data_IF_028934291253
#
_entry.id   IF_028934291253
#
_cell.length_a   1.000
_cell.length_b   1.000
_cell.length_c   1.000
_cell.angle_alpha   90.00
_cell.angle_beta   90.00
_cell.angle_gamma   90.00
#
_symmetry.space_group_name_H-M   'P 1'
#
loop_
_entity.id
_entity.type
_entity.pdbx_description
1 polymer ?
#
# COMPACT_ATOMS: atom_id res chain seq x y z
N UNK A 1 -2.71 9.73 -6.30
CA UNK A 1 -4.49 9.28 -6.09
C UNK A 1 -4.73 9.45 -7.51
N UNK A 2 -4.38 10.76 -8.38
CA UNK A 2 -5.23 11.11 -9.89
C UNK A 2 -4.34 10.16 -10.61
N UNK A 3 -3.09 9.56 -11.16
CA UNK A 3 -3.65 8.18 -11.63
C UNK A 3 -4.23 7.54 -11.33
N UNK A 4 -4.75 7.07 -10.46
CA UNK A 4 -5.70 5.91 -10.33
C UNK A 4 -7.05 6.03 -10.40
N UNK A 5 -7.65 7.80 -10.28
CA UNK A 5 -8.85 8.33 -10.63
C UNK A 5 -8.86 8.24 -12.40
N UNK A 6 -8.09 8.64 -12.93
CA UNK A 6 -7.93 8.40 -14.53
C UNK A 6 -7.95 6.84 -15.13
N UNK A 7 -7.41 6.15 -14.64
CA UNK A 7 -7.41 4.62 -14.40
C UNK A 7 -8.84 4.25 -14.27
N UNK A 8 -9.41 4.87 -13.11
CA UNK A 8 -11.11 4.28 -13.19
C UNK A 8 -12.06 4.70 -14.25
N UNK A 9 -11.88 6.21 -14.80
CA UNK A 9 -12.23 6.66 -15.85
C UNK A 9 -12.11 5.74 -17.09
N UNK A 10 -11.47 5.32 -17.44
CA UNK A 10 -10.95 4.02 -18.35
C UNK A 10 -11.31 2.70 -17.98
N UNK A 11 -11.16 2.00 -16.92
CA UNK A 11 -11.31 0.93 -16.66
C UNK A 11 -11.92 1.12 -15.46
N UNK A 12 -13.17 1.22 -14.99
CA UNK A 12 -13.80 1.51 -13.87
C UNK A 12 -14.11 -0.01 -13.13
N UNK A 13 -13.69 0.00 -11.71
CA UNK A 13 -13.66 -0.70 -10.68
C UNK A 13 -14.77 -1.44 -10.70
N UNK A 14 -16.27 -0.85 -11.41
CA UNK A 14 -17.57 -1.68 -11.29
C UNK A 14 -17.54 -2.86 -12.66
N UNK A 15 -17.88 -4.39 -12.14
CA UNK A 15 -18.58 -4.90 -13.74
C UNK A 15 -20.17 -4.54 -13.84
N UNK A 16 -20.04 -5.24 -15.04
CA UNK A 16 -21.56 -4.86 -15.40
C UNK A 16 -22.64 -5.79 -15.07
N UNK A 17 -23.52 -5.59 -15.57
CA UNK A 17 -24.85 -6.71 -14.97
C UNK A 17 -24.23 -8.36 -15.61
N UNK A 18 -23.89 -8.13 -16.64
CA UNK A 18 -23.17 -9.20 -16.84
C UNK A 18 -22.05 -10.44 -16.29
N UNK A 19 -21.35 -8.94 -14.87
CA UNK A 19 -20.25 -9.71 -14.24
C UNK A 19 -18.93 -9.63 -15.15
N UNK A 20 -19.06 -8.77 -16.64
CA UNK A 20 -18.07 -8.60 -17.48
C UNK A 20 -17.16 -7.09 -17.10
N UNK A 21 -15.91 -7.02 -17.27
CA UNK A 21 -15.44 -5.71 -16.96
C UNK A 21 -15.75 -4.69 -18.01
N UNK A 22 -15.81 -3.41 -17.81
CA UNK A 22 -16.27 -2.58 -18.08
C UNK A 22 -14.64 -1.41 -18.37
N UNK A 23 -14.54 -1.53 -20.18
CA UNK A 23 -13.20 -0.75 -20.41
C UNK A 23 -13.80 -0.03 -21.59
N UNK A 24 -13.84 1.39 -20.97
CA UNK A 24 -14.03 2.55 -21.53
C UNK A 24 -12.88 3.56 -22.26
N UNK A 25 -11.63 2.94 -21.77
CA UNK A 25 -10.39 3.56 -22.68
C UNK A 25 -9.52 2.08 -23.26
N UNK A 26 -8.55 2.97 -23.79
CA UNK A 26 -7.64 2.07 -24.78
C UNK A 26 -6.50 2.38 -24.50
N UNK A 27 -6.11 2.83 -23.54
CA UNK A 27 -4.53 2.83 -22.37
C UNK A 27 -3.71 1.62 -22.74
N UNK A 28 -4.42 0.73 -22.44
CA UNK A 28 -3.56 -0.79 -22.51
C UNK A 28 -2.98 -0.96 -23.39
N UNK A 29 -3.78 -0.79 -25.04
CA UNK A 29 -2.71 -0.54 -25.89
C UNK A 29 -1.52 0.05 -26.31
N UNK A 30 -0.85 1.00 -25.25
CA UNK A 30 0.24 2.28 -25.25
C UNK A 30 1.32 0.82 -25.38
N UNK A 31 1.79 -0.18 -24.76
CA UNK A 31 2.91 -0.53 -24.20
C UNK A 31 3.06 -2.04 -25.40
N UNK A 32 1.70 -2.64 -25.94
CA UNK A 32 2.24 -3.74 -26.72
C UNK A 32 0.98 -3.78 -27.95
N UNK A 33 1.02 -4.77 -28.92
CA UNK A 33 -0.39 -4.85 -29.72
C UNK A 33 -0.30 -6.39 -29.53
N UNK A 34 -1.59 -6.25 -30.11
CA UNK A 34 -2.59 -7.89 -30.10
C UNK A 34 -3.39 -7.90 -31.02
N UNK A 35 -3.40 -8.70 -31.87
CA UNK A 35 -5.62 -9.18 -32.68
C UNK A 35 -6.06 -8.92 -31.96
N UNK A 36 -6.12 -9.72 -30.66
CA UNK A 36 -7.16 -9.85 -29.97
C UNK A 36 -6.71 -10.01 -28.41
N UNK A 37 -7.49 -8.86 -27.61
CA UNK A 37 -6.62 -8.54 -26.07
C UNK A 37 -8.01 -9.60 -25.63
N UNK A 38 -7.14 -10.43 -24.42
CA UNK A 38 -8.01 -11.27 -23.59
C UNK A 38 -8.50 -9.81 -22.41
N UNK A 39 -9.05 -10.16 -21.42
CA UNK A 39 -9.07 -9.40 -20.17
C UNK A 39 -7.85 -9.22 -19.42
N UNK A 40 -7.19 -10.84 -18.90
CA UNK A 40 -6.54 -10.22 -18.60
C UNK A 40 -4.97 -9.60 -19.44
N UNK A 41 -4.91 -9.54 -20.86
CA UNK A 41 -4.10 -8.93 -21.34
C UNK A 41 -4.45 -7.25 -21.27
N UNK A 42 -5.57 -6.63 -21.09
CA UNK A 42 -6.09 -5.75 -21.12
C UNK A 42 -5.74 -4.98 -19.41
N UNK A 43 -5.53 -6.04 -18.69
CA UNK A 43 -5.22 -5.91 -16.91
C UNK A 43 -3.59 -5.44 -17.53
N UNK A 44 -3.40 -6.29 -18.01
CA UNK A 44 -1.67 -6.65 -18.21
C UNK A 44 -1.14 -4.66 -18.78
N UNK A 45 -1.80 -4.75 -19.98
CA UNK A 45 -1.58 -3.65 -20.51
C UNK A 45 -1.89 -1.86 -19.42
N UNK A 46 -2.66 -2.63 -18.62
CA UNK A 46 -2.81 -1.27 -17.48
C UNK A 46 -1.80 -0.83 -16.63
N UNK A 47 -1.61 -2.20 -16.17
CA UNK A 47 -0.07 -2.23 -15.34
C UNK A 47 0.91 -1.42 -15.82
N UNK A 48 1.31 -1.86 -17.22
CA UNK A 48 2.35 -1.08 -17.82
C UNK A 48 2.12 0.36 -17.97
N UNK A 49 0.59 0.81 -18.20
CA UNK A 49 1.07 1.89 -18.44
C UNK A 49 0.68 2.50 -16.71
N UNK A 50 0.23 2.19 -15.68
CA UNK A 50 0.62 2.63 -14.01
C UNK A 50 2.07 2.66 -13.96
N UNK A 51 2.96 1.59 -14.12
CA UNK A 51 3.98 2.18 -14.38
C UNK A 51 4.66 3.18 -14.74
N UNK A 52 4.63 3.23 -16.23
CA UNK A 52 4.81 4.55 -16.53
C UNK A 52 4.16 5.45 -16.35
N UNK A 53 2.98 5.59 -16.07
CA UNK A 53 2.48 6.70 -15.26
C UNK A 53 2.67 7.42 -13.98
N UNK A 54 2.87 6.38 -12.87
CA UNK A 54 3.38 6.59 -11.76
C UNK A 54 4.88 7.16 -11.30
N UNK A 55 5.87 6.39 -12.20
CA UNK A 55 7.36 6.50 -12.40
C UNK A 55 7.84 8.39 -12.72
N UNK A 56 7.11 8.45 -14.28
CA UNK A 56 6.75 9.91 -14.74
C UNK A 56 6.30 10.92 -13.46
N UNK A 57 5.56 10.39 -12.55
CA UNK A 57 4.89 11.49 -11.68
C UNK A 57 5.95 11.55 -9.92
N UNK A 58 6.87 10.46 -9.85
CA UNK A 58 7.57 10.73 -8.84
C UNK A 58 8.75 11.73 -9.11
N UNK A 59 8.82 13.06 -8.53
CA UNK A 59 9.20 13.63 -8.63
C UNK A 59 9.43 14.51 -6.76
N UNK A 60 8.96 14.71 -6.18
CA UNK A 60 8.68 14.89 -4.24
C UNK A 60 8.77 13.61 -3.55
N UNK A 61 9.53 13.08 -3.47
CA UNK A 61 10.17 12.07 -2.43
C UNK A 61 11.23 12.06 -1.86
N UNK A 62 10.66 12.18 -0.69
CA UNK A 62 12.16 12.21 0.31
C UNK A 62 13.00 10.93 0.33
N UNK A 63 12.51 9.83 0.30
CA UNK A 63 13.26 8.35 -0.92
C UNK A 63 12.75 7.91 -1.92
N UNK A 64 13.52 8.32 -3.22
CA UNK A 64 12.54 7.33 -4.13
C UNK A 64 12.45 5.98 -3.83
N UNK A 65 13.35 5.23 -3.90
CA UNK A 65 13.16 3.80 -3.26
C UNK A 65 11.85 3.38 -2.48
N UNK A 66 11.29 4.30 -1.20
CA UNK A 66 10.01 4.23 -0.64
C UNK A 66 9.10 4.58 -1.69
N UNK A 67 9.02 5.27 -2.36
CA UNK A 67 7.98 5.85 -3.53
C UNK A 67 7.91 4.72 -4.46
N UNK A 68 9.10 4.69 -5.24
CA UNK A 68 8.62 3.28 -6.12
C UNK A 68 8.29 2.38 -5.48
N UNK A 69 8.67 1.63 -4.40
CA UNK A 69 7.78 0.30 -3.89
C UNK A 69 6.82 0.63 -3.31
N UNK A 70 5.99 1.81 -2.68
CA UNK A 70 4.37 2.28 -2.32
C UNK A 70 4.15 2.12 -3.91
N UNK A 71 4.24 2.63 -4.87
CA UNK A 71 3.53 2.94 -6.00
C UNK A 71 3.58 1.26 -6.43
N UNK A 72 4.64 0.18 -6.34
CA UNK A 72 4.22 -0.85 -6.74
C UNK A 72 2.80 -1.82 -5.84
N UNK A 73 3.41 -1.42 -4.72
CA UNK A 73 2.48 -1.84 -3.39
C UNK A 73 1.03 -1.68 -4.16
N UNK A 74 0.56 -0.13 -4.48
CA UNK A 74 -0.54 0.19 -4.84
C UNK A 74 -0.94 -0.31 -5.92
N UNK A 75 -0.24 -0.34 -7.50
CA UNK A 75 -0.27 -1.01 -8.43
C UNK A 75 -0.85 -2.65 -8.34
N UNK A 76 0.18 -3.50 -7.18
CA UNK A 76 -0.13 -5.15 -7.00
C UNK A 76 -1.89 -4.97 -6.59
N UNK A 77 -2.16 -3.98 -5.29
CA UNK A 77 -3.43 -3.67 -4.84
C UNK A 77 -4.81 -3.87 -6.09
N UNK A 78 -4.07 -3.06 -7.10
CA UNK A 78 -5.36 -3.17 -8.21
C UNK A 78 -5.58 -3.68 -8.76
N UNK A 79 -3.85 -4.76 -9.21
CA UNK A 79 -4.08 -6.25 -9.90
C UNK A 79 -4.76 -7.61 -9.34
N UNK A 80 -4.57 -7.21 -8.08
CA UNK A 80 -5.25 -8.07 -7.11
C UNK A 80 -6.58 -8.26 -7.39
N UNK A 81 -6.81 -6.80 -6.99
CA UNK A 81 -8.67 -6.50 -7.45
C UNK A 81 -9.22 -7.22 -8.05
N UNK A 82 -8.56 -6.36 -9.45
CA UNK A 82 -8.97 -6.93 -10.73
C UNK A 82 -8.96 -8.53 -10.85
N UNK A 83 -8.08 -8.95 -10.62
CA UNK A 83 -7.74 -10.65 -10.60
C UNK A 83 -9.09 -11.48 -10.03
N UNK A 84 -9.45 -10.51 -8.53
CA UNK A 84 -10.13 -11.79 -7.22
C UNK A 84 -11.28 -11.54 -8.04
N UNK A 85 -12.28 -10.36 -8.52
CA UNK A 85 -13.56 -9.95 -9.30
C UNK A 85 -14.08 -11.18 -9.92
N UNK A 86 -12.95 -11.92 -11.21
CA UNK A 86 -13.76 -13.26 -12.12
C UNK A 86 -12.86 -14.12 -11.75
N UNK A 87 -13.65 -15.19 -10.78
CA UNK A 87 -12.84 -15.93 -10.76
C UNK A 87 -13.07 -17.09 -11.12
N UNK A 88 -13.97 -17.11 -12.17
CA UNK A 88 -14.11 -17.94 -13.13
C UNK A 88 -12.90 -18.06 -13.88
N UNK A 89 -12.21 -17.40 -14.58
CA UNK A 89 -10.32 -17.79 -14.62
C UNK A 89 -9.82 -18.07 -14.08
N UNK A 90 -9.42 -19.42 -13.92
CA UNK A 90 -8.63 -20.05 -13.22
C UNK A 90 -7.93 -19.40 -12.24
N UNK A 91 -8.60 -19.60 -11.02
CA UNK A 91 -7.25 -18.29 -10.27
C UNK A 91 -5.91 -17.93 -9.92
N UNK A 92 -6.08 -17.03 -11.04
CA UNK A 92 -5.03 -16.08 -11.19
C UNK A 92 -4.04 -15.98 -10.20
N UNK A 93 -3.39 -16.12 -9.59
CA UNK A 93 -2.51 -15.94 -8.62
C UNK A 93 -1.58 -14.83 -9.13
N UNK A 94 -0.98 -13.77 -8.26
CA UNK A 94 -0.02 -12.47 -8.55
C UNK A 94 0.86 -13.17 -8.98
N UNK A 95 1.58 -15.06 -8.44
CA UNK A 95 2.82 -15.24 -8.71
C UNK A 95 2.10 -16.05 -10.17
N UNK A 96 1.39 -16.59 -10.33
CA UNK A 96 0.49 -17.04 -11.88
C UNK A 96 0.90 -15.77 -12.94
N UNK A 97 0.33 -14.45 -12.30
CA UNK A 97 0.19 -13.46 -13.29
C UNK A 97 1.69 -12.70 -13.57
N UNK A 98 2.49 -12.77 -12.31
CA UNK A 98 4.19 -13.04 -13.03
C UNK A 98 4.87 -13.46 -13.77
N UNK A 99 4.74 -14.91 -13.61
CA UNK A 99 5.79 -16.10 -14.44
C UNK A 99 5.02 -15.70 -16.34
N UNK A 100 3.45 -15.43 -16.32
CA UNK A 100 2.75 -15.26 -17.53
C UNK A 100 3.52 -13.89 -18.21
N UNK A 101 3.20 -13.26 -17.54
CA UNK A 101 3.54 -11.97 -18.23
C UNK A 101 4.39 -10.95 -18.05
N UNK A 102 5.05 -10.92 -16.59
CA UNK A 102 6.44 -10.30 -16.47
C UNK A 102 7.63 -10.79 -16.57
N UNK A 103 7.91 -12.24 -15.82
CA UNK A 103 9.18 -13.01 -16.23
C UNK A 103 9.60 -12.92 -17.38
N UNK A 104 9.09 -12.95 -18.71
CA UNK A 104 9.19 -13.26 -20.03
C UNK A 104 8.87 -12.10 -20.63
N UNK A 105 8.32 -11.00 -20.28
CA UNK A 105 7.67 -9.92 -21.07
C UNK A 105 8.22 -9.28 -21.41
N UNK A 106 8.36 -9.16 -23.05
CA UNK A 106 9.59 -8.43 -23.25
C UNK A 106 9.15 -6.70 -22.85
N UNK A 107 8.01 -6.45 -22.78
CA UNK A 107 7.72 -4.64 -22.50
C UNK A 107 8.24 -4.81 -20.70
N UNK A 108 8.37 -5.36 -19.77
CA UNK A 108 8.98 -5.53 -18.54
C UNK A 108 10.50 -5.53 -18.73
N UNK A 109 11.00 -5.64 -19.77
CA UNK A 109 12.48 -6.25 -19.29
C UNK A 109 13.24 -5.51 -20.30
N UNK A 110 12.33 -4.22 -21.06
CA UNK A 110 12.86 -3.49 -22.15
C UNK A 110 13.28 -2.05 -20.63
N UNK A 111 14.53 -1.47 -21.43
CA UNK A 111 14.70 0.11 -20.46
C UNK A 111 13.78 1.10 -20.48
N UNK A 112 12.99 1.35 -19.08
CA UNK A 112 12.14 2.56 -19.18
C UNK A 112 12.52 3.75 -20.06
N UNK A 113 13.57 4.11 -20.21
CA UNK A 113 14.34 5.07 -21.11
C UNK A 113 13.57 4.97 -22.40
N UNK A 114 13.39 3.93 -22.91
CA UNK A 114 12.78 3.57 -24.10
C UNK A 114 11.57 3.35 -24.34
N UNK A 115 10.68 3.29 -22.82
CA UNK A 115 9.05 3.45 -22.73
C UNK A 115 8.98 4.86 -23.67
N UNK A 116 7.57 4.59 -24.58
CA UNK A 116 6.53 5.53 -24.91
C UNK A 116 5.95 6.46 -24.24
N UNK A 117 6.56 7.66 -24.01
CA UNK A 117 5.66 8.32 -23.16
C UNK A 117 5.95 8.41 -21.82
N UNK A 118 7.53 7.85 -21.79
CA UNK A 118 8.59 8.29 -20.23
C UNK A 118 9.03 9.53 -21.09
N UNK A 119 9.58 10.34 -19.61
CA UNK A 119 9.80 11.94 -19.73
C UNK A 119 10.59 11.97 -19.00
N UNK A 120 11.05 11.13 -17.74
CA UNK A 120 12.41 11.16 -17.19
C UNK A 120 13.80 10.76 -17.84
N UNK A 121 15.02 11.17 -17.23
CA UNK A 121 16.48 10.76 -17.82
C UNK A 121 16.61 9.82 -16.39
N UNK A 122 16.75 8.51 -16.67
CA UNK A 122 17.55 7.62 -15.44
C UNK A 122 18.83 7.68 -15.48
N UNK A 123 19.72 8.25 -15.82
CA UNK A 123 21.33 8.75 -15.54
C UNK A 123 21.45 8.85 -14.62
N UNK A 124 20.55 9.75 -13.82
CA UNK A 124 21.06 9.90 -12.02
C UNK A 124 19.74 9.81 -11.41
N UNK A 125 18.59 9.01 -11.63
CA UNK A 125 17.31 9.38 -11.02
C UNK A 125 16.72 7.48 -9.92
N UNK A 126 17.07 7.14 -10.99
CA UNK A 126 16.68 5.47 -10.07
C UNK A 126 17.61 4.27 -10.59
N UNK A 127 18.14 3.40 -9.37
CA UNK A 127 18.83 2.54 -9.68
C UNK A 127 18.14 1.53 -10.96
N UNK A 128 16.63 1.33 -11.10
CA UNK A 128 15.98 0.44 -11.72
C UNK A 128 16.50 0.87 -13.17
N UNK A 129 16.71 0.06 -13.91
CA UNK A 129 16.76 -0.13 -15.78
C UNK A 129 15.43 -0.66 -16.39
N UNK A 130 14.70 -1.01 -15.96
CA UNK A 130 13.65 -2.36 -16.34
C UNK A 130 12.07 -2.16 -14.65
N UNK A 131 11.12 -2.31 -15.88
CA UNK A 131 10.09 -2.85 -14.93
C UNK A 131 9.96 -4.13 -13.73
N UNK A 132 10.45 -4.85 -14.26
CA UNK A 132 10.89 -6.00 -14.07
C UNK A 132 11.63 -6.03 -12.66
N UNK A 133 12.78 -4.89 -13.38
CA UNK A 133 13.66 -5.25 -11.91
C UNK A 133 13.19 -4.44 -10.23
N UNK A 134 12.12 -3.06 -10.88
CA UNK A 134 11.45 -2.65 -9.73
C UNK A 134 10.27 -3.77 -9.06
N UNK A 135 9.77 -4.69 -9.81
CA UNK A 135 8.83 -5.62 -9.20
C UNK A 135 9.52 -6.80 -8.92
N UNK A 136 10.67 -7.42 -9.42
CA UNK A 136 11.77 -8.23 -9.00
C UNK A 136 12.29 -8.02 -7.28
N UNK A 137 12.24 -6.64 -7.04
CA UNK A 137 13.10 -6.11 -5.65
C UNK A 137 12.00 -6.43 -4.67
N UNK A 138 10.55 -6.18 -5.27
CA UNK A 138 9.26 -6.60 -4.65
C UNK A 138 8.52 -7.66 -4.34
N UNK A 139 9.13 -8.27 -5.19
CA UNK A 139 8.86 -9.92 -5.58
C UNK A 139 7.98 -10.68 -4.16
N UNK A 140 8.23 -10.19 -3.37
CA UNK A 140 7.84 -11.34 -1.99
C UNK A 140 6.40 -10.47 -1.68
N UNK A 141 6.03 -9.60 -2.54
CA UNK A 141 4.61 -9.15 -2.13
C UNK A 141 3.70 -9.89 -3.09
N UNK A 142 4.19 -10.68 -4.28
CA UNK A 142 3.65 -11.12 -5.59
C UNK A 142 3.17 -13.33 -4.47
N UNK A 143 3.60 -13.14 -3.36
CA UNK A 143 3.54 -14.42 -2.90
C UNK A 143 2.19 -14.40 -1.57
N UNK A 144 1.85 -13.29 -1.41
CA UNK A 144 0.94 -12.71 -0.72
C UNK A 144 -0.21 -12.78 -1.22
N UNK A 145 -1.44 -13.63 -0.75
CA UNK A 145 -2.74 -14.31 -1.11
C UNK A 145 -3.57 -12.89 -1.57
N UNK A 146 -3.99 -13.17 -3.04
CA UNK A 146 -4.50 -12.11 -3.24
C UNK A 146 -5.58 -11.45 -2.90
N UNK A 147 -6.27 -12.53 -2.03
CA UNK A 147 -7.48 -12.03 -1.69
C UNK A 147 -6.97 -10.86 -0.56
N UNK A 148 -6.15 -11.05 0.25
CA UNK A 148 -5.76 -10.06 1.02
C UNK A 148 -5.23 -8.61 0.45
N UNK A 149 -4.40 -8.96 -0.61
CA UNK A 149 -4.11 -8.40 -1.25
C UNK A 149 -5.10 -7.40 -2.24
N UNK A 150 -5.98 -7.79 -2.62
CA UNK A 150 -7.52 -7.22 -3.10
C UNK A 150 -8.19 -6.21 -2.52
N UNK A 151 -8.58 -6.80 -0.97
CA UNK A 151 -9.13 -6.56 0.26
C UNK A 151 -8.07 -4.79 0.15
N UNK A 152 -6.48 -4.53 0.25
CA UNK A 152 -5.80 -3.34 0.12
C UNK A 152 -6.26 -2.28 -0.83
N UNK A 153 -7.37 -2.74 -2.35
CA UNK A 153 -7.30 -2.06 -2.99
C UNK A 153 -8.25 -0.96 -2.54
N UNK A 154 -9.15 -1.53 -1.65
CA UNK A 154 -10.62 -0.71 -0.93
C UNK A 154 -10.62 0.28 -0.44
N UNK A 155 -9.23 0.06 0.84
CA UNK A 155 -8.36 0.58 1.82
C UNK A 155 -7.97 2.24 0.89
N UNK A 156 -6.71 1.72 0.28
CA UNK A 156 -6.59 2.94 -1.17
C UNK A 156 -7.42 3.63 -1.51
N UNK A 157 -8.56 2.92 -1.89
CA UNK A 157 -9.31 3.50 -2.42
C UNK A 157 -10.20 5.47 -1.74
N UNK A 158 -10.23 4.88 -0.34
CA UNK A 158 -11.11 5.58 0.33
C UNK A 158 -9.75 6.41 0.77
N UNK A 159 -8.40 6.03 1.32
CA UNK A 159 -7.51 6.92 1.27
C UNK A 159 -7.21 8.10 0.16
N UNK A 160 -7.05 7.71 -1.19
CA UNK A 160 -7.04 8.60 -2.29
C UNK A 160 -8.09 9.76 -2.28
N UNK A 161 -10.07 8.92 -1.96
CA UNK A 161 -10.87 10.03 -1.38
C UNK A 161 -10.51 10.68 -0.70
N UNK A 162 -9.90 10.61 0.76
CA UNK A 162 -9.52 11.67 1.47
C UNK A 162 -8.56 12.75 1.39
N UNK A 163 -7.48 11.94 0.62
CA UNK A 163 -6.73 13.00 -0.50
C UNK A 163 -7.06 14.34 -1.23
N UNK A 164 -8.06 13.51 -1.78
CA UNK A 164 -8.30 14.27 -3.47
C UNK A 164 -9.59 15.50 -2.42
N UNK A 165 -10.52 15.27 -1.35
CA UNK A 165 -11.17 16.16 -0.84
C UNK A 165 -11.20 16.65 0.05
N UNK A 166 -9.66 16.87 0.38
CA UNK A 166 -8.91 17.62 1.19
C UNK A 166 -9.12 18.96 1.74
N UNK A 167 -9.42 19.48 0.20
CA UNK A 167 -9.75 20.87 0.40
C UNK A 167 -11.34 21.72 0.54
N UNK A 168 -11.95 20.20 0.40
CA UNK A 168 -13.41 20.45 0.64
C UNK A 168 -14.03 20.19 2.28
N UNK A 169 -13.12 19.60 2.58
CA UNK A 169 -12.96 19.46 4.25
C UNK A 169 -13.71 20.05 5.28
N UNK A 170 -14.28 21.74 5.05
CA UNK A 170 -15.02 22.70 5.68
C UNK A 170 -16.34 23.13 4.89
N UNK A 171 -16.71 22.41 3.77
CA UNK A 171 -17.92 22.82 3.26
C UNK A 171 -18.63 21.15 3.12
N UNK A 172 -17.74 20.28 3.45
CA UNK A 172 -18.01 18.51 2.80
C UNK A 172 -17.86 17.93 4.23
N UNK A 173 -17.99 18.26 5.13
CA UNK A 173 -17.30 17.77 6.79
C UNK A 173 -17.76 16.05 6.90
N UNK A 174 -19.06 15.86 6.65
CA UNK A 174 -19.71 14.39 6.55
C UNK A 174 -19.58 13.92 5.82
N UNK A 175 -19.63 14.21 4.26
CA UNK A 175 -18.82 13.39 3.23
C UNK A 175 -17.57 12.80 3.34
N UNK A 176 -16.51 13.63 4.06
CA UNK A 176 -15.48 13.96 4.00
C UNK A 176 -15.19 12.25 5.55
N UNK A 177 -15.58 12.80 6.58
CA UNK A 177 -15.69 11.77 7.50
C UNK A 177 -16.04 10.63 7.31
N UNK A 178 -17.16 10.33 6.25
CA UNK A 178 -17.29 8.80 5.80
C UNK A 178 -15.72 7.88 4.59
N UNK A 179 -15.33 8.83 4.49
CA UNK A 179 -14.02 8.09 3.92
C UNK A 179 -12.79 8.17 4.60
N UNK A 180 -12.66 8.96 6.04
CA UNK A 180 -12.21 8.77 6.99
C UNK A 180 -12.45 7.39 7.73
N UNK A 181 -13.75 7.11 8.31
CA UNK A 181 -14.10 5.90 9.04
C UNK A 181 -14.10 4.65 8.25
N UNK A 182 -14.07 4.81 6.89
CA UNK A 182 -13.96 3.73 5.89
C UNK A 182 -12.69 3.08 5.79
N UNK A 183 -11.58 3.76 5.73
CA UNK A 183 -10.19 4.04 5.53
C UNK A 183 -10.03 3.25 6.89
N UNK A 184 -10.43 3.45 8.22
CA UNK A 184 -9.77 3.47 9.63
C UNK A 184 -10.45 1.97 9.98
N UNK A 185 -12.02 1.43 9.28
CA UNK A 185 -12.34 0.49 9.31
C UNK A 185 -11.68 -0.62 8.37
N UNK A 186 -11.65 -0.25 7.31
CA UNK A 186 -10.90 -1.10 6.17
C UNK A 186 -9.57 -1.32 6.54
N UNK A 187 -8.98 -0.54 7.70
CA UNK A 187 -7.59 -0.81 8.08
C UNK A 187 -7.24 -2.09 8.91
N UNK A 188 -8.48 -1.71 10.43
CA UNK A 188 -8.42 -2.39 11.29
C UNK A 188 -8.42 -3.65 11.37
N UNK A 189 -9.75 -4.22 10.34
CA UNK A 189 -9.99 -5.39 9.34
C UNK A 189 -8.35 -5.71 9.16
N UNK A 190 -8.22 -5.08 7.92
CA UNK A 190 -6.71 -5.94 7.23
C UNK A 190 -5.73 -6.53 8.51
N UNK A 191 -5.46 -5.28 9.24
CA UNK A 191 -4.25 -5.25 10.17
C UNK A 191 -4.41 -6.29 11.03
N UNK A 192 -6.03 -7.41 11.76
CA UNK A 192 -5.85 -8.44 12.04
C UNK A 192 -5.83 -9.75 10.93
N UNK A 193 -6.23 -9.56 9.57
CA UNK A 193 -6.56 -10.78 8.35
C UNK A 193 -4.83 -10.35 8.29
N UNK A 194 -3.75 -9.80 8.70
CA UNK A 194 -2.64 -10.03 8.32
C UNK A 194 -1.73 -10.97 8.68
N UNK A 195 -1.45 -11.63 8.00
CA UNK A 195 -1.20 -12.91 8.72
C UNK A 195 0.64 -13.02 8.24
N UNK A 196 0.96 -12.23 7.18
CA UNK A 196 2.25 -12.05 7.16
C UNK A 196 3.11 -10.77 7.73
N UNK A 197 4.18 -10.57 7.55
CA UNK A 197 5.12 -9.38 8.59
C UNK A 197 5.04 -8.84 7.35
N UNK A 198 5.28 -9.13 6.10
CA UNK A 198 5.09 -7.84 4.75
C UNK A 198 3.98 -7.56 4.42
N UNK A 199 3.07 -8.04 5.14
CA UNK A 199 1.85 -7.44 4.06
C UNK A 199 1.36 -6.30 5.52
N UNK A 200 1.82 -6.58 6.72
CA UNK A 200 2.14 -5.54 7.73
C UNK A 200 2.53 -4.27 7.17
N UNK A 201 4.04 -4.16 6.56
CA UNK A 201 4.75 -3.27 5.58
C UNK A 201 3.97 -2.32 5.31
N UNK A 202 3.03 -2.88 3.90
CA UNK A 202 1.87 -2.49 3.36
C UNK A 202 1.22 -1.70 4.21
N UNK A 203 0.54 -2.29 4.66
CA UNK A 203 0.07 -1.20 6.32
C UNK A 203 -0.03 -0.30 6.16
N UNK A 204 1.83 -0.55 7.02
CA UNK A 204 2.31 0.77 7.63
C UNK A 204 2.47 1.81 6.82
N UNK A 205 2.73 1.59 5.08
CA UNK A 205 3.08 2.54 4.08
C UNK A 205 1.86 3.43 4.06
N UNK A 206 0.52 2.87 3.95
CA UNK A 206 -1.12 3.63 4.35
C UNK A 206 -1.02 4.17 5.40
N UNK A 207 -0.64 3.63 6.87
CA UNK A 207 -1.36 4.10 7.72
C UNK A 207 -0.26 5.91 7.89
N UNK A 208 1.16 5.86 7.05
CA UNK A 208 2.01 6.41 7.02
C UNK A 208 0.88 7.91 6.83
N UNK A 209 0.34 7.19 5.47
CA UNK A 209 -0.25 8.48 4.09
C UNK A 209 -1.58 8.82 5.16
N UNK A 210 -2.32 7.88 5.86
CA UNK A 210 -3.35 8.41 6.62
C UNK A 210 -2.89 9.51 7.29
N UNK A 211 -1.61 9.52 8.62
CA UNK A 211 -1.44 10.63 9.42
C UNK A 211 -0.86 11.61 8.55
N UNK A 212 -0.43 11.56 7.56
CA UNK A 212 0.00 13.01 6.47
C UNK A 212 -1.31 13.43 6.27
N UNK A 213 -2.55 13.02 5.75
CA UNK A 213 -3.55 13.64 5.61
C UNK A 213 -4.04 14.44 6.57
N UNK A 214 -4.26 13.56 7.74
CA UNK A 214 -4.84 14.20 9.11
C UNK A 214 -4.06 15.36 9.59
N UNK A 215 -2.48 15.21 9.35
CA UNK A 215 -1.92 16.83 9.64
C UNK A 215 -1.99 17.96 8.67
N UNK A 216 -2.18 17.52 7.47
CA UNK A 216 -2.59 18.45 6.00
C UNK A 216 -3.92 19.29 6.19
N UNK A 217 -4.95 17.91 6.96
CA UNK A 217 -6.15 18.78 7.37
C UNK A 217 -6.56 20.40 7.49
N UNK A 218 -5.06 20.32 8.36
CA UNK A 218 -5.21 21.97 9.07
C UNK A 218 -6.52 22.08 9.50
N UNK A 219 -7.73 21.44 10.45
CA UNK A 219 -8.94 21.56 10.83
C UNK A 219 -8.92 21.10 11.51
N UNK A 220 -8.69 21.28 13.29
CA UNK A 220 -8.67 20.82 14.30
C UNK A 220 -9.97 20.05 14.41
N UNK A 221 -11.70 20.76 14.64
CA UNK A 221 -12.63 20.07 14.87
C UNK A 221 -12.75 19.02 13.62
N UNK A 222 -12.24 18.47 12.85
CA UNK A 222 -11.71 17.27 12.01
C UNK A 222 -11.16 16.34 12.07
N UNK A 223 -9.67 17.03 12.53
CA UNK A 223 -8.77 15.96 12.95
C UNK A 223 -8.94 15.37 14.08
N UNK A 224 -9.50 15.87 15.31
CA UNK A 224 -10.38 14.78 16.79
C UNK A 224 -11.56 14.29 16.46
N UNK A 225 -11.31 13.83 15.42
CA UNK A 225 -12.22 12.89 14.59
C UNK A 225 -11.71 11.71 13.54
N UNK A 226 -10.74 11.62 13.23
CA UNK A 226 -10.13 10.68 12.91
C UNK A 226 -9.83 9.63 13.56
N UNK A 227 -10.43 8.35 13.72
CA UNK A 227 -9.90 7.30 14.06
C UNK A 227 -8.56 6.83 14.91
N UNK A 228 -8.05 6.33 15.55
CA UNK A 228 -6.90 5.74 15.66
C UNK A 228 -6.41 4.60 15.16
N UNK A 229 -5.69 4.14 14.45
CA UNK A 229 -5.37 2.91 13.73
C UNK A 229 -4.57 2.10 14.99
N UNK A 230 -5.50 0.77 14.85
CA UNK A 230 -4.41 -0.53 15.83
C UNK A 230 -3.08 -0.63 15.31
N UNK A 231 -2.14 -0.47 16.23
CA UNK A 231 -0.57 -0.78 15.70
C UNK A 231 -0.49 -1.85 16.27
N UNK A 232 -0.93 -2.65 17.54
CA UNK A 232 -0.73 -4.16 18.19
C UNK A 232 -2.16 -4.82 17.63
N UNK A 233 -2.20 -6.07 17.49
CA UNK A 233 -3.30 -6.89 17.95
C UNK A 233 -4.13 -6.37 19.37
N UNK A 234 -4.87 -6.59 19.64
CA UNK A 234 -5.41 -7.01 21.03
C UNK A 234 -5.90 -8.43 21.03
N UNK A 235 -4.91 -8.64 21.68
CA UNK A 235 -5.45 -10.11 22.09
C UNK A 235 -6.89 -9.85 23.00
N UNK A 236 -7.65 -10.24 22.70
CA UNK A 236 -9.00 -10.66 23.09
C UNK A 236 -9.28 -11.55 24.55
N UNK A 237 -8.28 -10.92 25.22
CA UNK A 237 -8.63 -11.57 27.02
C UNK A 237 -10.03 -11.63 26.91
N UNK A 238 -10.84 -13.14 26.75
CA UNK A 238 -12.18 -12.67 27.51
C UNK A 238 -12.09 -13.03 28.81
N UNK A 239 -12.52 -12.05 28.91
CA UNK A 239 -12.94 -11.54 30.55
C UNK A 239 -14.25 -12.36 30.54
N UNK A 240 -14.08 -13.71 31.00
CA UNK A 240 -15.40 -14.52 31.74
C UNK A 240 -15.47 -14.12 33.03
N UNK A 241 -15.90 -12.90 33.38
CA UNK A 241 -16.98 -12.69 34.74
C UNK A 241 -17.08 -13.81 35.53
N UNK A 242 -16.45 -14.61 36.09
CA UNK A 242 -17.26 -15.36 36.99
C UNK A 242 -17.01 -15.11 37.95
N UNK A 243 -17.58 -14.09 38.97
CA UNK A 243 -17.82 -14.07 40.57
C UNK A 243 -18.83 -14.62 41.09
N UNK A 244 -18.44 -15.58 42.02
CA UNK A 244 -19.22 -15.50 43.55
C UNK A 244 -19.14 -16.96 43.77
N UNK A 245 -17.82 -17.31 44.87
CA UNK A 245 -18.53 -17.52 46.35
C UNK A 245 -17.47 -18.10 47.40
N UNK A 246 -16.72 -17.08 48.06
CA UNK A 246 -16.45 -17.67 49.19
C UNK A 246 -17.15 -19.06 49.58
N UNK A 247 -16.55 -20.11 50.24
CA UNK A 247 -16.99 -20.80 51.73
C UNK A 247 -15.32 -21.16 51.87
N UNK A 248 -15.00 -20.98 52.96
CA UNK A 248 -13.65 -21.52 54.01
C UNK A 248 -14.12 -22.96 54.27
N UNK A 249 -12.99 -24.09 54.43
CA UNK A 249 -12.92 -25.16 55.34
C UNK A 249 -11.31 -25.74 55.43
N UNK A 250 -10.95 -25.24 56.36
CA UNK A 250 -9.43 -25.96 56.88
C UNK A 250 -9.60 -27.25 57.06
N UNK A 251 -8.49 -28.32 57.00
CA UNK A 251 -8.70 -29.53 57.51
C UNK A 251 -7.31 -30.89 56.77
N UNK A 252 -6.16 -31.26 57.02
CA UNK A 252 -5.45 -32.26 57.14
C UNK A 252 -5.94 -32.70 58.14
N UNK A 253 -5.64 -34.01 58.41
CA UNK A 253 -4.48 -34.99 58.34
C UNK A 253 -4.78 -36.51 57.54
N UNK A 254 -3.51 -36.80 57.12
CA UNK A 254 -3.26 -38.16 56.64
C UNK A 254 -2.95 -39.25 57.85
N UNK A 255 -3.10 -40.31 57.96
CA UNK A 255 -2.36 -41.38 57.34
C UNK A 255 -2.76 -42.66 56.85
N UNK A 256 -1.93 -43.23 56.30
CA UNK A 256 -2.54 -45.03 55.83
C UNK A 256 -2.47 -45.68 55.08
N UNK A 257 -2.80 -46.80 54.39
CA UNK A 257 -1.41 -47.44 54.39
C UNK A 257 -1.64 -48.16 52.65
N UNK A 258 -0.31 -49.12 51.87
CA UNK A 258 0.15 -50.26 51.65
C UNK A 258 -0.60 -50.72 50.13
N UNK A 259 -0.24 -51.06 49.55
CA UNK A 259 1.13 -51.44 48.65
C UNK A 259 1.24 -51.50 47.01
N UNK A 260 1.96 -50.97 46.49
CA UNK A 260 3.35 -52.37 45.48
C UNK A 260 3.51 -51.16 44.48
N UNK A 261 4.40 -50.94 44.23
CA UNK A 261 6.05 -51.15 43.63
C UNK A 261 5.36 -51.77 41.95
N UNK A 262 6.71 -51.52 41.66
CA UNK A 262 7.78 -52.07 39.97
C UNK A 262 7.12 -50.66 38.74
N UNK A 263 7.76 -50.01 38.03
CA UNK A 263 9.73 -50.21 38.66
C UNK A 263 10.09 -49.10 37.61
N UNK A 264 10.67 -48.06 38.06
CA UNK A 264 12.19 -47.61 36.49
C UNK A 264 11.58 -46.55 35.47
N UNK A 265 11.66 -45.54 35.14
CA UNK A 265 13.62 -44.56 35.82
C UNK A 265 13.28 -43.20 35.81
N UNK A 266 14.04 -42.93 35.89
CA UNK A 266 14.42 -41.28 36.53
C UNK A 266 15.64 -41.07 35.09
N UNK A 267 15.45 -40.16 34.60
CA UNK A 267 16.73 -39.04 33.61
C UNK A 267 16.64 -38.13 33.57
N UNK A 268 16.50 -36.62 34.03
CA UNK A 268 17.85 -35.76 33.50
C UNK A 268 17.11 -35.00 32.27
N UNK A 269 16.47 -33.38 32.67
CA UNK A 269 16.86 -31.99 32.31
C UNK A 269 18.10 -32.01 31.23
N UNK A 270 17.60 -32.21 30.00
CA UNK A 270 18.69 -31.28 29.18
C UNK A 270 17.74 -30.06 28.34
N UNK A 271 18.32 -29.54 28.36
CA UNK A 271 18.33 -27.75 27.66
C UNK A 271 19.24 -27.71 27.25
N UNK A 272 18.87 -28.06 25.90
CA UNK A 272 20.07 -27.88 24.71
C UNK A 272 19.33 -27.47 23.51
N UNK A 273 19.18 -25.88 22.98
CA UNK A 273 19.70 -25.60 22.01
C UNK A 273 20.29 -25.97 20.72
N UNK A 274 19.61 -25.89 19.60
CA UNK A 274 20.03 -26.25 18.60
C UNK A 274 19.47 -24.70 17.82
N UNK A 275 20.55 -23.84 17.67
CA UNK A 275 20.89 -23.23 16.59
C UNK A 275 20.91 -23.48 14.99
N UNK A 276 20.04 -22.78 13.89
CA UNK A 276 19.84 -23.15 13.01
C UNK A 276 19.86 -22.12 12.36
N UNK A 277 20.94 -21.75 12.13
CA UNK A 277 21.45 -20.45 11.04
C UNK A 277 22.31 -20.94 10.17
N UNK A 278 22.21 -20.83 8.73
CA UNK A 278 21.71 -19.51 7.95
C UNK A 278 21.69 -20.09 6.47
N UNK A 279 20.84 -19.55 5.84
CA UNK A 279 21.11 -19.15 4.63
C UNK A 279 20.53 -17.56 4.01
N UNK A 280 20.46 -16.47 4.30
CA UNK A 280 20.49 -15.67 3.18
C UNK A 280 19.21 -14.73 2.79
N UNK A 281 17.73 -14.45 3.89
CA UNK A 281 17.40 -13.84 3.49
C UNK A 281 17.76 -12.21 3.94
N UNK A 282 18.41 -11.49 3.01
CA UNK A 282 18.69 -10.47 2.44
C UNK A 282 17.59 -9.57 3.43
N UNK A 283 18.10 -9.06 4.47
CA UNK A 283 16.76 -7.76 5.16
C UNK A 283 17.15 -6.67 4.33
N UNK A 284 15.96 -7.01 3.87
CA UNK A 284 15.77 -5.11 3.02
C UNK A 284 15.81 -4.17 4.46
N UNK A 285 16.88 -3.13 4.41
CA UNK A 285 16.62 -2.10 5.69
C UNK A 285 15.58 -1.38 4.27
N UNK A 286 14.51 -1.73 5.18
CA UNK A 286 13.44 -0.24 5.65
C UNK A 286 13.30 0.54 7.08
N UNK A 287 14.51 1.30 6.26
CA UNK A 287 14.59 2.63 7.64
C UNK A 287 13.40 3.43 8.10
N UNK A 288 12.16 2.78 8.19
CA UNK A 288 11.03 3.52 8.89
C UNK A 288 10.48 2.52 10.00
N UNK A 289 12.08 3.35 11.05
CA UNK A 289 12.04 3.12 12.53
C UNK A 289 12.97 4.22 13.29
N UNK A 290 12.96 5.80 12.56
CA UNK A 290 13.03 6.71 13.91
C UNK A 290 12.34 7.30 13.96
N UNK A 291 11.05 7.09 14.71
CA UNK A 291 9.79 8.47 15.69
C UNK A 291 11.15 9.22 16.13
N UNK A 292 11.98 10.39 15.26
CA UNK A 292 12.12 11.87 15.70
C UNK A 292 10.89 12.39 15.82
N UNK A 293 10.76 13.07 17.21
CA UNK A 293 9.85 13.94 17.70
C UNK A 293 10.88 15.33 17.28
N UNK A 294 10.38 15.37 15.68
CA UNK A 294 11.18 17.06 15.99
C UNK A 294 10.05 18.06 16.36
N UNK A 295 10.12 19.00 17.18
CA UNK A 295 9.48 20.21 17.73
C UNK A 295 9.29 20.77 16.44
N UNK A 296 8.21 20.90 15.83
CA UNK A 296 7.99 22.01 14.47
C UNK A 296 8.29 23.20 15.39
N UNK A 297 9.07 24.00 14.66
CA UNK A 297 9.99 25.50 14.99
C UNK A 297 8.89 25.91 13.76
N UNK A 298 7.86 26.87 14.00
CA UNK A 298 6.98 27.62 12.69
C UNK A 298 8.38 29.12 12.52
N UNK A 299 8.63 28.47 11.32
CA UNK A 299 9.16 29.94 10.46
C UNK A 299 8.07 30.67 9.55
N UNK A 300 7.71 31.90 9.99
CA UNK A 300 7.20 32.86 9.66
C UNK A 300 7.81 32.94 8.52
N UNK A 301 7.35 32.52 7.30
CA UNK A 301 7.73 33.52 5.96
C UNK A 301 6.47 34.29 5.37
N UNK A 302 6.09 35.36 5.69
CA UNK A 302 5.48 36.07 5.16
C UNK A 302 6.47 36.68 4.04
N UNK A 303 6.00 36.25 2.33
CA UNK A 303 5.86 36.64 1.01
C UNK A 303 4.66 36.96 0.24
N UNK A 304 4.81 38.43 0.39
CA UNK A 304 4.03 39.31 -0.81
C UNK A 304 4.10 38.59 -1.88
N UNK A 305 3.09 37.63 -2.52
CA UNK A 305 2.89 38.05 -3.88
C UNK A 305 1.85 39.21 -4.75
N UNK A 306 2.27 40.34 -4.62
CA UNK A 306 1.98 41.28 -4.98
C UNK A 306 2.90 42.58 -5.66
N UNK A 307 3.30 42.13 -6.65
CA UNK A 307 3.43 43.33 -7.69
C UNK A 307 3.13 42.62 -9.22
N UNK A 308 2.03 43.20 -9.44
CA UNK A 308 1.86 43.31 -10.93
C UNK A 308 2.67 44.11 -11.75
N UNK A 309 3.30 43.64 -12.50
CA UNK A 309 4.12 44.29 -13.93
C UNK A 309 3.34 44.51 -14.53
N UNK A 310 2.86 45.92 -14.65
CA UNK A 310 2.39 46.91 -15.88
C UNK A 310 3.63 47.37 -16.95
N UNK A 311 3.75 46.33 -18.05
CA UNK A 311 4.44 46.97 -18.71
C UNK A 311 3.65 47.72 -19.74
N UNK A 312 4.60 48.86 -19.94
CA UNK A 312 3.80 50.11 -20.37
C UNK A 312 4.53 49.97 -22.61
N UNK A 313 3.35 50.10 -23.28
CA UNK A 313 3.62 49.23 -24.70
C UNK A 313 4.11 51.03 -25.58
N UNK A 314 5.29 51.15 -25.78
CA UNK A 314 5.55 52.77 -26.55
C UNK A 314 6.90 51.87 -28.03
N UNK A 315 6.11 51.77 -29.12
CA UNK A 315 6.99 51.71 -30.22
C UNK A 315 8.43 51.77 -30.66
N UNK A 316 8.35 50.46 -31.12
CA UNK A 316 9.75 50.35 -31.77
C UNK A 316 9.52 51.40 -33.29
N UNK A 317 10.24 52.50 -33.68
CA UNK A 317 10.39 53.21 -34.69
C UNK A 317 11.51 52.67 -35.47
N UNK A 318 11.69 51.92 -36.64
CA UNK A 318 12.75 51.74 -37.36
C UNK A 318 13.61 52.51 -37.87
N UNK A 319 14.67 52.71 -38.02
CA UNK A 319 15.80 52.94 -38.72
C UNK A 319 16.30 52.16 -39.55
N UNK A 320 16.51 52.46 -41.09
CA UNK A 320 17.58 51.96 -41.78
C UNK A 320 18.90 53.48 -42.13
N UNK A 321 19.77 52.60 -41.95
CA UNK A 321 20.94 53.77 -42.72
C UNK A 321 21.26 53.21 -44.47
N UNK A 322 21.39 54.19 -45.13
CA UNK A 322 21.78 54.01 -46.69
C UNK A 322 22.99 53.41 -46.78
#
# INVERSE_FOLDING_TARGET
CDTFDNLRTFFPDELNNSGDYIIKGRQYKTHFCKSNYTDVDKINGYILWLFNSILNGIYNCESKESCVTVGVVYILGWLSYKLDQKTENKVIKLNDFYTMYIENGKEYKQSIENVKGYKQSIENYMEYKTYKEIIDKNKKLMDVDIKVISKFYDLFNNLCKMYNELSKVRSKSEEYLKYVNNFADNYNILFNDANSNLFKQVLSAASYDYNYIKNTSNVESIIKQFPELITEKKTQITLSSDEAKTVSSNGMPSPSSDTKVSDSETEVLHSENELSNSETAQSIPLVINKLIPIPFIFVVTLILLGIVYKVNNKEIKKYIPH
#
